data_IF_971256689186
#
_entry.id   IF_971256689186
#
_cell.length_a   1.000
_cell.length_b   1.000
_cell.length_c   1.000
_cell.angle_alpha   90.00
_cell.angle_beta   90.00
_cell.angle_gamma   90.00
#
_symmetry.space_group_name_H-M   'P 1'
#
loop_
_entity.id
_entity.type
_entity.pdbx_description
1 polymer ?
#
# COMPACT_ATOMS: atom_id res chain seq x y z
N UNK A 1 -21.96 -30.25 -19.44
CA UNK A 1 -20.48 -30.66 -18.26
C UNK A 1 -20.54 -30.47 -17.08
N UNK A 2 -21.29 -31.01 -16.18
CA UNK A 2 -21.67 -30.89 -14.94
C UNK A 2 -21.17 -31.37 -14.06
N UNK A 3 -20.50 -32.52 -14.00
CA UNK A 3 -19.82 -33.31 -12.81
C UNK A 3 -18.50 -32.75 -12.71
N UNK A 4 -17.72 -32.02 -13.88
CA UNK A 4 -16.42 -32.16 -13.69
C UNK A 4 -16.50 -30.73 -13.14
N UNK A 5 -17.61 -29.67 -13.57
CA UNK A 5 -17.70 -28.63 -12.51
C UNK A 5 -18.14 -28.64 -10.71
N UNK A 6 -18.74 -29.63 -10.43
CA UNK A 6 -19.10 -29.81 -9.25
C UNK A 6 -17.68 -30.44 -8.39
N UNK A 7 -17.04 -31.31 -9.28
CA UNK A 7 -15.58 -31.54 -8.60
C UNK A 7 -14.43 -30.84 -8.74
N UNK A 8 -14.81 -29.90 -9.71
CA UNK A 8 -13.89 -28.79 -9.46
C UNK A 8 -13.90 -27.64 -8.37
N UNK A 9 -15.42 -27.42 -7.56
CA UNK A 9 -16.07 -26.73 -6.33
C UNK A 9 -15.64 -27.55 -5.42
N UNK A 10 -15.93 -28.84 -5.40
CA UNK A 10 -15.09 -29.66 -4.16
C UNK A 10 -13.85 -29.75 -4.02
N UNK A 11 -13.06 -29.76 -4.81
CA UNK A 11 -11.36 -29.32 -4.78
C UNK A 11 -11.42 -28.23 -4.32
N UNK A 12 -11.81 -26.66 -4.94
CA UNK A 12 -11.83 -25.48 -4.26
C UNK A 12 -12.12 -25.08 -3.13
N UNK A 13 -13.36 -26.16 -2.94
CA UNK A 13 -13.81 -25.93 -1.25
C UNK A 13 -12.35 -26.35 -0.16
N UNK A 14 -11.83 -27.73 -0.43
CA UNK A 14 -10.96 -28.18 -0.17
C UNK A 14 -10.04 -27.33 0.08
N UNK A 15 -9.18 -26.80 -1.06
CA UNK A 15 -7.95 -26.17 -1.43
C UNK A 15 -8.28 -24.47 -0.50
N UNK A 16 -9.63 -24.26 -0.46
CA UNK A 16 -10.19 -22.97 0.32
C UNK A 16 -9.82 -23.70 2.30
N UNK A 17 -9.92 -24.42 2.16
CA UNK A 17 -9.81 -24.96 3.65
C UNK A 17 -8.51 -25.45 3.95
N UNK A 18 -7.33 -25.76 3.20
CA UNK A 18 -6.14 -25.80 3.75
C UNK A 18 -5.44 -23.95 3.52
N UNK A 19 -5.97 -23.43 2.88
CA UNK A 19 -5.46 -22.00 2.47
C UNK A 19 -5.59 -21.47 4.34
N UNK A 20 -6.55 -21.59 4.28
CA UNK A 20 -6.83 -20.15 5.17
C UNK A 20 -6.00 -20.51 6.72
N UNK A 21 -6.10 -19.41 7.15
CA UNK A 21 -5.00 -19.40 7.92
C UNK A 21 -5.81 -19.01 9.30
N UNK A 22 -5.63 -18.46 10.65
CA UNK A 22 -6.64 -18.56 11.64
C UNK A 22 -6.66 -16.77 12.05
N UNK A 23 -7.96 -16.27 12.36
CA UNK A 23 -7.83 -14.63 11.83
C UNK A 23 -6.42 -13.94 12.31
N UNK A 24 -6.91 -14.32 13.48
CA UNK A 24 -5.52 -13.73 14.00
C UNK A 24 -4.32 -13.54 13.62
N UNK A 25 -3.83 -14.62 12.88
CA UNK A 25 -2.48 -14.68 12.46
C UNK A 25 -2.69 -14.20 10.87
N UNK A 26 -3.80 -14.03 10.35
CA UNK A 26 -4.20 -13.44 9.14
C UNK A 26 -3.86 -12.16 9.56
N UNK A 27 -4.33 -11.08 10.46
CA UNK A 27 -4.74 -9.93 10.80
C UNK A 27 -3.49 -9.38 11.10
N UNK A 28 -2.31 -10.43 11.91
CA UNK A 28 -0.67 -10.13 11.93
C UNK A 28 0.11 -9.60 11.26
N UNK A 29 -0.43 -10.63 9.74
CA UNK A 29 0.46 -10.40 8.63
C UNK A 29 -0.34 -9.75 7.33
N UNK A 30 -1.49 -9.24 7.46
CA UNK A 30 -2.16 -8.44 6.22
C UNK A 30 -2.01 -6.61 6.92
N UNK A 31 -2.38 -6.46 8.08
CA UNK A 31 -2.73 -5.31 8.82
C UNK A 31 -0.90 -4.61 8.67
N UNK A 32 -0.68 -3.77 7.80
CA UNK A 32 0.57 -2.58 8.19
C UNK A 32 0.17 -1.89 9.28
N UNK A 33 1.56 -1.38 9.55
CA UNK A 33 1.30 0.06 10.66
C UNK A 33 1.05 1.38 10.16
N UNK A 34 1.44 1.21 8.78
CA UNK A 34 1.90 2.56 7.72
C UNK A 34 1.33 2.26 6.42
N UNK A 35 1.07 3.28 5.66
CA UNK A 35 0.30 2.89 4.37
C UNK A 35 1.84 2.50 3.29
N UNK A 36 1.29 1.76 2.31
CA UNK A 36 2.50 2.05 1.74
C UNK A 36 3.38 2.88 1.39
N UNK A 37 4.50 3.43 0.79
CA UNK A 37 5.59 3.95 0.39
C UNK A 37 5.00 4.60 -1.12
N UNK A 38 4.38 3.81 -2.08
CA UNK A 38 4.60 3.80 -3.24
C UNK A 38 3.44 4.07 -3.60
N UNK A 39 2.33 4.29 -2.44
CA UNK A 39 0.86 4.97 -3.25
C UNK A 39 0.75 5.98 -1.87
N UNK A 40 0.36 7.51 -2.69
CA UNK A 40 0.04 8.84 -1.94
C UNK A 40 -0.96 7.98 -1.25
N UNK A 41 -1.05 7.83 -0.18
CA UNK A 41 -2.43 7.76 0.64
C UNK A 41 -2.46 9.26 1.52
N UNK A 42 -3.97 9.45 1.61
CA UNK A 42 -4.75 10.57 2.39
C UNK A 42 -5.41 10.16 3.02
N UNK A 43 -5.39 10.61 4.75
CA UNK A 43 -6.43 10.10 5.69
C UNK A 43 -5.98 9.37 6.40
N UNK A 44 -6.88 8.70 7.51
CA UNK A 44 -6.65 7.96 8.29
C UNK A 44 -6.16 6.38 8.74
N UNK A 45 -4.67 5.93 8.54
CA UNK A 45 -4.66 4.29 8.40
C UNK A 45 -4.96 3.45 9.45
N UNK A 46 -4.31 3.60 10.64
CA UNK A 46 -4.30 2.98 11.70
C UNK A 46 -4.89 3.64 12.90
N UNK A 47 -3.98 4.41 13.41
CA UNK A 47 -5.01 5.37 14.36
C UNK A 47 -5.83 6.64 13.68
N UNK A 48 -6.64 6.77 14.43
CA UNK A 48 -7.51 7.44 13.76
C UNK A 48 -7.40 9.10 14.27
N UNK A 49 -6.38 9.46 15.13
CA UNK A 49 -5.89 10.59 15.57
C UNK A 49 -4.61 10.68 14.45
N UNK A 50 -4.58 10.13 13.55
CA UNK A 50 -2.72 10.20 12.63
C UNK A 50 -3.31 10.15 11.23
N UNK A 51 -3.43 11.41 10.70
CA UNK A 51 -3.84 11.49 9.49
C UNK A 51 -2.44 11.33 8.32
N UNK A 52 -2.43 10.47 7.46
CA UNK A 52 -1.27 10.48 6.24
C UNK A 52 -1.76 11.81 5.12
N UNK A 53 -0.62 12.24 4.50
CA UNK A 53 -0.73 13.32 3.80
C UNK A 53 0.42 12.82 2.88
N UNK A 54 0.00 12.24 1.71
CA UNK A 54 0.86 12.25 0.68
C UNK A 54 2.17 10.79 0.71
N UNK A 55 2.66 10.98 2.04
CA UNK A 55 3.86 9.46 2.32
C UNK A 55 3.30 9.11 3.49
N UNK A 56 4.21 8.17 3.96
CA UNK A 56 4.31 7.57 5.24
C UNK A 56 4.73 8.30 6.34
N UNK A 57 6.10 9.72 5.60
CA UNK A 57 6.66 10.19 6.87
C UNK A 57 6.28 11.78 6.84
N UNK A 58 4.65 11.78 5.80
CA UNK A 58 4.15 12.73 6.07
C UNK A 58 2.94 12.83 6.81
N UNK A 59 2.75 12.67 8.05
CA UNK A 59 1.64 12.72 9.01
C UNK A 59 1.00 13.63 10.05
N UNK A 60 0.04 13.92 10.22
CA UNK A 60 -0.86 14.92 10.55
C UNK A 60 -1.26 14.61 12.34
N UNK A 61 -1.52 15.34 13.52
CA UNK A 61 -2.10 14.96 14.45
C UNK A 61 -3.12 16.13 14.59
N UNK A 62 -4.23 15.32 15.80
CA UNK A 62 -5.44 16.18 16.32
C UNK A 62 -4.47 17.59 16.68
N UNK A 63 -4.51 19.05 16.20
CA UNK A 63 -4.00 20.30 16.79
C UNK A 63 -2.80 20.58 15.69
N UNK A 64 -2.62 20.03 15.32
CA UNK A 64 -1.29 20.09 13.84
C UNK A 64 -2.27 20.06 12.13
N UNK A 65 -2.68 20.51 11.99
CA UNK A 65 -3.23 20.17 10.25
C UNK A 65 -2.74 21.23 9.78
N UNK A 66 -2.01 21.08 9.10
CA UNK A 66 -1.15 22.07 7.81
C UNK A 66 -2.09 21.41 6.48
N UNK A 67 -2.15 22.38 5.67
CA UNK A 67 -2.51 22.43 4.36
C UNK A 67 -1.91 21.36 3.26
N UNK A 68 -1.97 20.53 2.73
CA UNK A 68 -1.32 19.53 1.97
C UNK A 68 -0.94 20.53 0.20
N UNK A 69 -0.31 20.88 -0.10
CA UNK A 69 0.11 21.53 -1.22
C UNK A 69 0.41 20.59 -2.33
N UNK A 70 0.10 20.26 -3.35
CA UNK A 70 0.84 19.78 -4.22
C UNK A 70 1.79 20.33 -4.95
N UNK A 71 3.13 19.59 -4.78
CA UNK A 71 4.50 20.29 -5.24
C UNK A 71 4.40 20.63 -6.63
N UNK A 72 5.05 21.92 -7.14
CA UNK A 72 4.99 22.32 -8.10
C UNK A 72 5.59 21.19 -9.58
N UNK A 73 4.88 21.24 -10.30
CA UNK A 73 5.14 20.12 -11.71
C UNK A 73 6.49 20.33 -11.87
N UNK A 74 7.10 21.28 -11.71
CA UNK A 74 8.27 21.45 -12.35
C UNK A 74 9.65 20.29 -11.35
N UNK A 75 9.43 20.80 -9.95
CA UNK A 75 10.14 20.85 -9.25
C UNK A 75 9.78 18.57 -9.06
N UNK A 76 8.48 18.09 -9.27
CA UNK A 76 8.57 16.46 -9.67
C UNK A 76 9.36 16.34 -10.71
N UNK A 77 9.43 17.37 -12.06
CA UNK A 77 10.39 16.78 -13.20
C UNK A 77 11.49 16.74 -13.09
N UNK A 78 12.25 17.48 -12.10
CA UNK A 78 13.70 17.91 -11.83
C UNK A 78 13.47 16.58 -10.93
N UNK A 79 13.45 15.80 -9.93
CA UNK A 79 13.21 15.20 -9.17
C UNK A 79 13.52 13.94 -10.27
N UNK A 80 12.49 13.69 -10.55
CA UNK A 80 12.82 12.28 -11.82
C UNK A 80 13.88 12.35 -12.38
N UNK A 81 14.09 13.59 -13.32
CA UNK A 81 15.42 13.53 -14.21
C UNK A 81 16.71 13.31 -13.12
N UNK A 82 16.65 13.75 -12.14
CA UNK A 82 17.57 13.62 -10.86
C UNK A 82 18.15 11.75 -10.52
N UNK A 83 16.86 11.32 -10.84
CA UNK A 83 16.88 10.04 -10.76
C UNK A 83 17.12 9.00 -11.75
N UNK A 84 16.73 9.49 -12.73
CA UNK A 84 17.28 9.13 -13.96
C UNK A 84 18.53 9.21 -14.51
N UNK A 85 19.04 10.39 -14.14
CA UNK A 85 20.51 10.56 -14.45
C UNK A 85 21.47 10.00 -13.65
N UNK A 86 21.27 9.36 -12.64
CA UNK A 86 22.07 8.93 -11.25
C UNK A 86 21.85 7.00 -11.85
N UNK A 87 20.91 6.75 -11.83
CA UNK A 87 20.74 5.32 -12.64
C UNK A 87 21.90 5.06 -13.77
N UNK A 88 21.30 6.14 -14.84
CA UNK A 88 22.42 6.48 -15.76
C UNK A 88 24.21 6.30 -15.68
N UNK A 89 24.47 7.25 -14.59
CA UNK A 89 25.76 7.23 -13.80
C UNK A 89 26.45 6.04 -13.10
N UNK A 90 25.27 5.48 -12.33
CA UNK A 90 26.05 3.86 -11.72
C UNK A 90 25.58 2.91 -13.02
N UNK A 91 25.22 3.35 -14.32
CA UNK A 91 25.51 2.18 -15.08
C UNK A 91 26.77 2.11 -16.40
N UNK A 92 27.59 3.06 -15.71
CA UNK A 92 28.97 3.91 -16.62
C UNK A 92 29.76 3.29 -15.81
#
# INVERSE_FOLDING_TARGET
>A
DSEKTEEARRKEREDRKKRGIAYQEFVKNWVTDTPPANLPFYGSWKEKNVIYAGSPDNYMTEGNLKAVWLPNPKDVRIAELETELKELGDKR
#
